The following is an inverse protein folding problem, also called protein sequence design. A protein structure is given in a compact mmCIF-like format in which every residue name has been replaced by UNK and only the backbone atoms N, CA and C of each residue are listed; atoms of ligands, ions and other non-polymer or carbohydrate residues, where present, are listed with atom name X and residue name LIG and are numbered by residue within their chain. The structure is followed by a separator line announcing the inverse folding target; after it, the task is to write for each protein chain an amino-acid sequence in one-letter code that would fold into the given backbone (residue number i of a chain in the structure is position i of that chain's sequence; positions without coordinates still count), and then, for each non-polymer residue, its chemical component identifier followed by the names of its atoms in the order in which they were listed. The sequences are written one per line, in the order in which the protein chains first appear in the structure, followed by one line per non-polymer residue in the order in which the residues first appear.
data_IF_866733985174
#
_entry.id   IF_866733985174
#
_cell.length_a   1.000
_cell.length_b   1.000
_cell.length_c   1.000
_cell.angle_alpha   90.00
_cell.angle_beta   90.00
_cell.angle_gamma   90.00
#
_symmetry.space_group_name_H-M   'P 1'
#
loop_
_entity.id
_entity.type
_entity.pdbx_description
1 polymer ?
2 polymer ?
3 non-polymer ?
#
# COMPACT_ATOMS: atom_id res chain seq x y z
N UNK A 1 -17.24 -7.30 32.65
CA UNK A 1 -17.33 -8.10 31.44
C UNK A 1 -16.90 -7.29 30.22
N UNK A 2 -15.62 -6.91 30.19
CA UNK A 2 -15.12 -6.05 29.13
C UNK A 2 -15.09 -6.79 27.80
N UNK A 3 -15.39 -6.07 26.73
CA UNK A 3 -15.28 -6.65 25.39
C UNK A 3 -13.80 -6.91 25.07
N UNK A 4 -13.48 -8.02 24.37
CA UNK A 4 -12.06 -8.40 24.18
C UNK A 4 -11.37 -7.62 23.05
N UNK A 5 -11.37 -6.28 23.15
CA UNK A 5 -10.69 -5.49 22.14
C UNK A 5 -9.19 -5.77 22.12
N UNK A 6 -8.61 -6.10 23.26
CA UNK A 6 -7.20 -6.46 23.29
C UNK A 6 -6.88 -7.63 22.38
N UNK A 7 -7.72 -8.67 22.41
CA UNK A 7 -7.52 -9.82 21.52
C UNK A 7 -7.49 -9.43 20.05
N UNK A 8 -8.27 -8.42 19.65
CA UNK A 8 -8.32 -8.04 18.25
C UNK A 8 -7.14 -7.14 17.90
N UNK A 9 -6.93 -6.03 18.61
CA UNK A 9 -5.89 -5.03 18.24
C UNK A 9 -4.53 -5.64 18.55
N UNK A 10 -4.30 -6.07 19.79
CA UNK A 10 -3.04 -6.78 20.17
C UNK A 10 -3.27 -8.26 19.88
N UNK A 11 -3.39 -8.66 18.60
CA UNK A 11 -3.60 -10.06 18.18
C UNK A 11 -2.24 -10.71 17.95
N UNK A 12 -2.10 -12.01 18.23
CA UNK A 12 -0.79 -12.71 18.09
C UNK A 12 -0.38 -12.63 16.63
N UNK A 13 -1.32 -12.80 15.70
CA UNK A 13 -1.06 -12.74 14.23
C UNK A 13 -2.16 -11.91 13.58
N UNK A 14 -1.92 -11.35 12.40
CA UNK A 14 -2.93 -10.58 11.63
C UNK A 14 -3.13 -11.32 10.31
N UNK A 15 -4.36 -11.34 9.77
CA UNK A 15 -4.68 -12.13 8.56
C UNK A 15 -4.37 -11.39 7.27
N UNK A 16 -4.25 -12.09 6.15
CA UNK A 16 -4.09 -11.47 4.83
C UNK A 16 -5.42 -10.83 4.42
N UNK A 17 -5.31 -9.74 3.65
CA UNK A 17 -6.51 -8.99 3.30
C UNK A 17 -7.46 -9.83 2.46
N UNK A 18 -6.91 -10.71 1.60
CA UNK A 18 -7.79 -11.54 0.79
C UNK A 18 -8.56 -12.53 1.67
N UNK A 19 -8.00 -12.89 2.81
CA UNK A 19 -8.60 -13.84 3.76
C UNK A 19 -8.89 -13.15 5.10
N UNK A 20 -9.43 -11.94 5.05
CA UNK A 20 -9.52 -11.13 6.27
C UNK A 20 -10.31 -11.86 7.35
N UNK A 21 -9.92 -11.65 8.59
CA UNK A 21 -10.51 -12.37 9.72
C UNK A 21 -11.70 -11.56 10.27
N UNK A 22 -12.74 -12.27 10.70
CA UNK A 22 -13.87 -11.65 11.38
C UNK A 22 -14.08 -12.29 12.74
N UNK A 23 -14.15 -11.45 13.78
CA UNK A 23 -14.52 -11.86 15.12
C UNK A 23 -15.82 -11.17 15.50
N UNK A 24 -16.79 -11.94 15.98
CA UNK A 24 -18.04 -11.38 16.48
C UNK A 24 -17.90 -11.02 17.96
N UNK A 25 -18.35 -9.82 18.31
CA UNK A 25 -18.26 -9.27 19.65
C UNK A 25 -19.68 -9.00 20.14
N UNK A 26 -20.04 -9.61 21.26
CA UNK A 26 -21.42 -9.57 21.75
C UNK A 26 -21.41 -9.78 23.26
N UNK A 27 -22.46 -9.29 23.90
CA UNK A 27 -22.72 -9.57 25.31
C UNK A 27 -21.54 -9.16 26.20
N UNK A 28 -21.15 -7.90 26.09
CA UNK A 28 -20.00 -7.40 26.83
C UNK A 28 -20.13 -5.89 26.92
N UNK A 29 -19.32 -5.29 27.80
CA UNK A 29 -19.21 -3.84 27.95
C UNK A 29 -18.02 -3.36 27.12
N UNK A 30 -18.28 -2.42 26.22
CA UNK A 30 -17.26 -1.91 25.31
C UNK A 30 -16.82 -0.53 25.79
N UNK A 31 -15.53 -0.38 26.07
CA UNK A 31 -14.92 0.90 26.43
C UNK A 31 -14.08 1.36 25.24
N UNK A 32 -14.69 2.20 24.38
CA UNK A 32 -13.97 2.73 23.24
C UNK A 32 -13.03 3.88 23.58
N UNK A 33 -13.22 4.54 24.73
CA UNK A 33 -12.37 5.70 25.04
C UNK A 33 -10.90 5.30 25.12
N UNK A 34 -10.61 4.10 25.62
CA UNK A 34 -9.24 3.59 25.62
C UNK A 34 -8.72 3.48 24.20
N UNK A 35 -9.61 3.21 23.24
CA UNK A 35 -9.23 3.09 21.84
C UNK A 35 -8.95 4.45 21.22
N UNK A 36 -9.91 5.38 21.33
CA UNK A 36 -9.78 6.66 20.65
C UNK A 36 -8.71 7.54 21.29
N UNK A 37 -8.61 7.51 22.62
CA UNK A 37 -7.66 8.38 23.33
C UNK A 37 -6.30 7.70 23.41
N UNK A 38 -5.65 7.62 22.25
CA UNK A 38 -4.32 7.04 22.15
C UNK A 38 -3.65 7.60 20.91
N UNK A 39 -2.35 7.35 20.79
CA UNK A 39 -1.60 7.71 19.59
C UNK A 39 -1.32 6.51 18.70
N UNK A 40 -1.95 5.36 18.95
CA UNK A 40 -1.55 4.12 18.30
C UNK A 40 -2.12 3.97 16.89
N UNK A 41 -3.22 4.65 16.57
CA UNK A 41 -3.92 4.45 15.31
C UNK A 41 -3.69 5.64 14.39
N UNK A 42 -3.11 5.38 13.21
CA UNK A 42 -2.94 6.46 12.24
C UNK A 42 -4.28 6.98 11.77
N UNK A 43 -5.25 6.09 11.57
CA UNK A 43 -6.56 6.46 11.04
C UNK A 43 -7.62 5.96 12.01
N UNK A 44 -8.69 6.73 12.21
CA UNK A 44 -9.83 6.35 13.09
C UNK A 44 -11.11 6.93 12.49
N UNK A 45 -11.46 6.57 11.23
CA UNK A 45 -12.62 7.13 10.57
C UNK A 45 -13.89 6.48 11.08
N UNK A 46 -14.98 7.26 11.14
CA UNK A 46 -16.28 6.72 11.51
C UNK A 46 -17.37 7.27 10.60
N UNK A 47 -18.34 6.41 10.31
CA UNK A 47 -19.45 6.68 9.38
C UNK A 47 -20.75 6.35 10.10
N UNK A 48 -21.63 7.34 10.23
CA UNK A 48 -22.89 7.15 10.91
C UNK A 48 -22.85 7.29 12.42
N UNK A 49 -21.69 7.52 13.01
CA UNK A 49 -21.56 7.71 14.45
C UNK A 49 -20.53 8.79 14.71
N UNK A 50 -20.54 9.34 15.94
CA UNK A 50 -19.53 10.31 16.33
C UNK A 50 -18.49 9.66 17.21
N UNK A 51 -17.19 9.89 16.96
CA UNK A 51 -16.17 9.25 17.80
C UNK A 51 -16.24 9.66 19.26
N UNK A 52 -16.63 10.91 19.56
CA UNK A 52 -16.68 11.36 20.95
C UNK A 52 -17.74 10.63 21.76
N UNK A 53 -18.81 10.15 21.11
CA UNK A 53 -19.97 9.62 21.82
C UNK A 53 -20.14 8.12 21.68
N UNK A 54 -19.08 7.41 21.27
CA UNK A 54 -19.25 5.99 21.01
C UNK A 54 -19.59 5.22 22.27
N UNK A 55 -19.08 5.65 23.42
CA UNK A 55 -19.41 4.99 24.68
C UNK A 55 -20.85 5.21 25.11
N UNK A 56 -21.56 6.14 24.47
CA UNK A 56 -22.98 6.38 24.73
C UNK A 56 -23.90 5.51 23.91
N UNK A 57 -23.37 4.67 23.03
CA UNK A 57 -24.18 3.94 22.06
C UNK A 57 -24.40 2.49 22.50
N UNK A 58 -25.51 1.94 22.05
CA UNK A 58 -25.89 0.55 22.34
C UNK A 58 -26.17 -0.14 21.01
N UNK A 59 -25.60 -1.33 20.84
CA UNK A 59 -25.76 -2.08 19.60
C UNK A 59 -26.12 -3.52 19.91
N UNK A 60 -26.76 -4.18 18.94
CA UNK A 60 -27.06 -5.60 19.06
C UNK A 60 -25.79 -6.45 18.98
N UNK A 61 -24.92 -6.16 18.02
CA UNK A 61 -23.67 -6.90 17.85
C UNK A 61 -22.63 -6.01 17.20
N UNK A 62 -21.37 -6.38 17.37
CA UNK A 62 -20.27 -5.75 16.67
C UNK A 62 -19.48 -6.82 15.91
N UNK A 63 -19.13 -6.52 14.67
CA UNK A 63 -18.26 -7.39 13.89
C UNK A 63 -16.92 -6.70 13.74
N UNK A 64 -15.84 -7.43 13.96
CA UNK A 64 -14.49 -6.90 13.85
C UNK A 64 -13.78 -7.61 12.71
N UNK A 65 -13.61 -6.92 11.59
CA UNK A 65 -12.85 -7.43 10.46
C UNK A 65 -11.43 -6.89 10.56
N UNK A 66 -10.45 -7.75 10.32
CA UNK A 66 -9.06 -7.32 10.48
C UNK A 66 -8.19 -7.96 9.42
N UNK A 67 -7.13 -7.23 9.06
CA UNK A 67 -6.27 -7.63 7.95
C UNK A 67 -5.13 -6.63 7.83
N UNK A 68 -4.17 -6.95 6.96
CA UNK A 68 -3.02 -6.10 6.67
C UNK A 68 -3.07 -5.71 5.20
N UNK A 69 -2.78 -4.45 4.90
CA UNK A 69 -2.61 -3.99 3.53
C UNK A 69 -1.48 -2.97 3.49
N UNK A 70 -1.18 -2.47 2.29
CA UNK A 70 -0.25 -1.36 2.17
C UNK A 70 -0.92 -0.06 2.63
N UNK A 71 -0.10 0.86 3.13
CA UNK A 71 -0.61 2.16 3.57
C UNK A 71 -1.38 2.95 2.52
N UNK A 72 -0.87 3.01 1.29
CA UNK A 72 -1.52 3.85 0.27
C UNK A 72 -2.92 3.39 -0.08
N UNK A 73 -3.32 2.18 0.29
CA UNK A 73 -4.66 1.69 0.01
C UNK A 73 -5.62 1.85 1.19
N UNK A 74 -5.14 2.29 2.36
CA UNK A 74 -6.05 2.40 3.50
C UNK A 74 -7.19 3.36 3.20
N UNK A 75 -6.94 4.40 2.39
CA UNK A 75 -8.01 5.32 2.02
C UNK A 75 -9.14 4.64 1.24
N UNK A 76 -8.85 3.51 0.61
CA UNK A 76 -9.86 2.75 -0.13
C UNK A 76 -10.83 2.01 0.77
N UNK A 77 -10.54 1.87 2.06
CA UNK A 77 -11.46 1.20 2.97
C UNK A 77 -12.47 2.23 3.45
N UNK A 78 -13.41 2.59 2.58
CA UNK A 78 -14.40 3.62 2.84
C UNK A 78 -15.56 3.44 1.88
N UNK A 79 -16.77 3.86 2.24
CA UNK A 79 -17.88 3.79 1.29
C UNK A 79 -17.56 4.56 0.02
N UNK A 80 -17.97 3.98 -1.11
CA UNK A 80 -17.88 4.66 -2.39
C UNK A 80 -16.52 4.69 -3.02
N UNK A 81 -15.58 3.86 -2.56
CA UNK A 81 -14.22 3.86 -3.07
C UNK A 81 -14.05 2.78 -4.13
N UNK A 82 -13.02 2.94 -4.95
CA UNK A 82 -12.64 1.96 -5.94
C UNK A 82 -11.14 1.72 -5.86
N UNK A 83 -10.69 0.65 -6.51
CA UNK A 83 -9.32 0.19 -6.42
C UNK A 83 -9.25 -1.30 -6.17
N UNK A 84 -8.02 -1.81 -6.23
CA UNK A 84 -7.82 -3.26 -6.14
C UNK A 84 -8.32 -3.80 -4.81
N UNK A 85 -8.14 -3.04 -3.74
CA UNK A 85 -8.53 -3.52 -2.41
C UNK A 85 -10.04 -3.50 -2.27
N UNK A 86 -10.66 -2.36 -2.53
CA UNK A 86 -12.12 -2.26 -2.42
C UNK A 86 -12.81 -3.20 -3.41
N UNK A 87 -12.24 -3.35 -4.62
CA UNK A 87 -12.91 -4.13 -5.65
C UNK A 87 -12.73 -5.64 -5.44
N UNK A 88 -11.53 -6.09 -5.05
CA UNK A 88 -11.23 -7.51 -5.10
C UNK A 88 -10.96 -8.15 -3.75
N UNK A 89 -10.91 -7.38 -2.66
CA UNK A 89 -10.45 -7.93 -1.38
C UNK A 89 -11.46 -7.67 -0.27
N UNK A 90 -11.81 -6.41 -0.05
CA UNK A 90 -12.72 -6.04 1.03
C UNK A 90 -13.52 -4.82 0.60
N UNK A 91 -14.84 -4.97 0.51
CA UNK A 91 -15.73 -3.95 -0.04
C UNK A 91 -16.69 -3.51 1.06
N UNK A 92 -16.68 -2.22 1.36
CA UNK A 92 -17.65 -1.67 2.29
C UNK A 92 -18.91 -1.22 1.55
N UNK A 93 -20.09 -1.37 2.15
CA UNK A 93 -21.31 -0.90 1.49
C UNK A 93 -21.40 0.62 1.49
N UNK A 94 -22.19 1.14 0.54
CA UNK A 94 -22.39 2.58 0.48
C UNK A 94 -22.94 3.12 1.80
N UNK A 95 -23.86 2.40 2.42
CA UNK A 95 -24.52 2.85 3.65
C UNK A 95 -23.83 2.32 4.90
N UNK A 96 -22.52 2.07 4.83
CA UNK A 96 -21.80 1.52 5.96
C UNK A 96 -21.97 2.38 7.20
N UNK A 97 -22.23 1.73 8.33
CA UNK A 97 -22.24 2.38 9.64
C UNK A 97 -21.22 1.67 10.52
N UNK A 98 -20.19 2.38 10.92
CA UNK A 98 -19.12 1.78 11.69
C UNK A 98 -17.85 2.61 11.60
N UNK A 99 -16.76 2.02 12.06
CA UNK A 99 -15.48 2.72 12.07
C UNK A 99 -14.38 1.87 11.46
N UNK A 100 -13.49 2.54 10.72
CA UNK A 100 -12.29 1.94 10.14
C UNK A 100 -11.09 2.52 10.86
N UNK A 101 -10.25 1.65 11.42
CA UNK A 101 -9.14 2.03 12.27
C UNK A 101 -7.89 1.37 11.69
N UNK A 102 -6.81 2.14 11.55
CA UNK A 102 -5.62 1.58 10.93
C UNK A 102 -4.36 2.20 11.54
N UNK A 103 -3.28 1.42 11.51
CA UNK A 103 -2.01 1.86 12.07
C UNK A 103 -0.85 1.14 11.41
N UNK A 104 0.26 1.86 11.27
CA UNK A 104 1.48 1.29 10.72
C UNK A 104 1.99 0.15 11.60
N UNK A 105 2.27 -1.00 10.98
CA UNK A 105 2.77 -2.16 11.70
C UNK A 105 4.10 -2.65 11.13
N UNK A 106 4.87 -1.74 10.51
CA UNK A 106 6.17 -2.12 9.97
C UNK A 106 7.06 -2.78 11.02
N UNK A 107 6.98 -2.33 12.27
CA UNK A 107 7.84 -2.89 13.32
C UNK A 107 7.42 -4.29 13.73
N UNK A 108 6.19 -4.71 13.44
CA UNK A 108 5.72 -6.03 13.81
C UNK A 108 5.66 -7.00 12.64
N UNK A 109 5.35 -6.53 11.44
CA UNK A 109 4.95 -7.40 10.34
C UNK A 109 5.92 -7.40 9.17
N UNK A 110 6.99 -6.61 9.22
CA UNK A 110 8.01 -6.66 8.19
C UNK A 110 9.20 -7.51 8.64
N UNK A 111 9.93 -8.02 7.65
CA UNK A 111 11.13 -8.82 7.87
C UNK A 111 12.11 -8.40 6.77
N UNK A 112 13.40 -8.39 7.09
CA UNK A 112 14.41 -8.13 6.05
C UNK A 112 14.34 -9.21 4.97
N UNK A 113 14.27 -8.76 3.72
CA UNK A 113 14.07 -9.64 2.59
C UNK A 113 12.64 -9.84 2.17
N UNK A 114 11.66 -9.41 2.97
CA UNK A 114 10.27 -9.51 2.59
C UNK A 114 9.46 -10.59 3.27
N UNK A 115 8.26 -10.23 3.74
CA UNK A 115 7.27 -11.20 4.19
C UNK A 115 6.33 -11.53 3.04
N UNK A 116 6.48 -12.74 2.49
CA UNK A 116 5.66 -13.17 1.36
C UNK A 116 4.36 -13.84 1.81
N UNK A 117 4.16 -14.00 3.11
CA UNK A 117 2.99 -14.69 3.65
C UNK A 117 1.74 -13.81 3.70
N UNK A 118 1.87 -12.51 3.45
CA UNK A 118 0.71 -11.63 3.31
C UNK A 118 0.39 -11.45 1.83
N UNK A 119 -0.86 -11.73 1.47
CA UNK A 119 -1.32 -11.70 0.08
C UNK A 119 -2.51 -10.77 -0.06
N UNK A 120 -2.74 -10.35 -1.30
CA UNK A 120 -3.97 -9.67 -1.68
C UNK A 120 -4.39 -10.14 -3.07
N UNK A 121 -5.68 -10.02 -3.37
CA UNK A 121 -6.20 -10.46 -4.66
C UNK A 121 -5.92 -9.39 -5.71
N UNK A 122 -5.21 -9.78 -6.76
CA UNK A 122 -4.79 -8.85 -7.80
C UNK A 122 -5.70 -8.88 -9.03
N UNK A 123 -6.37 -9.99 -9.28
CA UNK A 123 -7.19 -10.18 -10.47
C UNK A 123 -8.54 -10.78 -10.07
N UNK A 124 -9.60 -10.28 -10.68
CA UNK A 124 -10.92 -10.85 -10.47
C UNK A 124 -11.83 -10.43 -11.62
N UNK A 125 -12.75 -11.33 -11.96
CA UNK A 125 -13.66 -11.08 -13.07
C UNK A 125 -14.68 -10.01 -12.75
N UNK A 126 -14.99 -9.79 -11.47
CA UNK A 126 -15.99 -8.82 -11.07
C UNK A 126 -15.69 -8.34 -9.66
N UNK A 127 -16.29 -7.20 -9.31
CA UNK A 127 -16.08 -6.61 -7.99
C UNK A 127 -16.80 -7.41 -6.91
N UNK A 128 -16.23 -7.39 -5.70
CA UNK A 128 -16.87 -8.02 -4.56
C UNK A 128 -18.14 -7.27 -4.15
N UNK A 129 -19.10 -8.02 -3.63
CA UNK A 129 -20.23 -7.43 -2.95
C UNK A 129 -19.80 -6.97 -1.55
N UNK A 130 -20.57 -6.07 -0.93
CA UNK A 130 -20.20 -5.61 0.42
C UNK A 130 -20.05 -6.78 1.38
N UNK A 131 -18.94 -6.79 2.12
CA UNK A 131 -18.66 -7.80 3.13
C UNK A 131 -18.56 -9.21 2.54
N UNK A 132 -18.34 -9.31 1.23
CA UNK A 132 -18.07 -10.59 0.60
C UNK A 132 -16.61 -10.98 0.79
N UNK A 133 -16.38 -12.29 0.92
CA UNK A 133 -15.03 -12.84 1.03
C UNK A 133 -14.84 -13.88 -0.06
N UNK A 134 -13.73 -13.75 -0.80
CA UNK A 134 -13.38 -14.68 -1.88
C UNK A 134 -12.00 -15.25 -1.56
N UNK A 135 -11.94 -16.55 -1.32
CA UNK A 135 -10.68 -17.23 -1.02
C UNK A 135 -10.30 -18.22 -2.12
N UNK A 136 -10.94 -18.13 -3.29
CA UNK A 136 -10.61 -19.02 -4.39
C UNK A 136 -9.24 -18.65 -4.97
N UNK A 137 -8.63 -19.62 -5.65
CA UNK A 137 -7.32 -19.44 -6.26
C UNK A 137 -7.31 -19.99 -7.68
N UNK A 138 -8.40 -19.74 -8.41
CA UNK A 138 -8.48 -20.16 -9.81
C UNK A 138 -7.58 -19.27 -10.68
N UNK A 139 -7.00 -19.88 -11.72
CA UNK A 139 -6.15 -19.15 -12.64
C UNK A 139 -7.00 -18.13 -13.39
N UNK A 140 -6.52 -16.90 -13.45
CA UNK A 140 -7.29 -15.81 -14.05
C UNK A 140 -7.00 -15.73 -15.54
N UNK A 141 -8.06 -15.73 -16.34
CA UNK A 141 -7.94 -15.67 -17.79
C UNK A 141 -7.84 -14.21 -18.21
N UNK A 142 -6.63 -13.75 -18.50
CA UNK A 142 -6.41 -12.37 -18.89
C UNK A 142 -6.52 -12.16 -20.40
N UNK A 143 -6.45 -13.22 -21.19
CA UNK A 143 -6.56 -13.11 -22.64
C UNK A 143 -7.70 -13.91 -23.22
N UNK A 144 -7.72 -14.02 -24.55
CA UNK A 144 -8.79 -14.75 -25.23
C UNK A 144 -8.62 -16.25 -25.18
N UNK A 145 -7.43 -16.75 -24.85
CA UNK A 145 -7.18 -18.19 -24.88
C UNK A 145 -7.53 -18.82 -23.53
N UNK A 146 -8.27 -19.94 -23.50
CA UNK A 146 -8.56 -20.58 -22.22
C UNK A 146 -7.30 -21.08 -21.54
N UNK A 147 -7.27 -20.96 -20.22
CA UNK A 147 -6.09 -21.33 -19.44
C UNK A 147 -6.05 -22.80 -19.07
N UNK A 148 -7.21 -23.44 -18.93
CA UNK A 148 -7.27 -24.86 -18.59
C UNK A 148 -6.43 -25.16 -17.35
N UNK A 149 -6.45 -24.23 -16.40
CA UNK A 149 -5.76 -24.44 -15.14
C UNK A 149 -4.26 -24.34 -15.19
N UNK A 150 -3.69 -23.80 -16.27
CA UNK A 150 -2.25 -23.75 -16.45
C UNK A 150 -1.79 -22.30 -16.41
N UNK A 151 -0.85 -22.00 -15.51
CA UNK A 151 -0.27 -20.66 -15.42
C UNK A 151 0.59 -20.36 -16.63
N UNK A 152 0.50 -19.14 -17.13
CA UNK A 152 1.20 -18.80 -18.35
C UNK A 152 1.11 -17.31 -18.66
N UNK A 153 1.38 -16.99 -19.92
CA UNK A 153 1.62 -15.60 -20.31
C UNK A 153 0.45 -14.70 -19.92
N UNK A 154 -0.76 -15.09 -20.33
CA UNK A 154 -1.97 -14.32 -20.05
C UNK A 154 -2.85 -15.02 -19.02
N UNK A 155 -2.28 -15.95 -18.25
CA UNK A 155 -3.03 -16.78 -17.31
C UNK A 155 -2.31 -16.64 -15.96
N UNK A 156 -2.89 -15.84 -15.08
CA UNK A 156 -2.21 -15.36 -13.89
C UNK A 156 -2.71 -16.09 -12.65
N UNK A 157 -1.78 -16.43 -11.77
CA UNK A 157 -2.14 -16.76 -10.40
C UNK A 157 -2.82 -15.56 -9.77
N UNK A 158 -3.98 -15.73 -9.11
CA UNK A 158 -4.81 -14.56 -8.81
C UNK A 158 -4.37 -13.77 -7.59
N UNK A 159 -3.51 -14.32 -6.74
CA UNK A 159 -3.06 -13.60 -5.55
C UNK A 159 -1.65 -13.06 -5.76
N UNK A 160 -1.33 -12.01 -5.01
CA UNK A 160 -0.06 -11.32 -5.11
C UNK A 160 0.45 -11.04 -3.71
N UNK A 161 1.73 -11.33 -3.47
CA UNK A 161 2.34 -10.99 -2.19
C UNK A 161 2.68 -9.51 -2.16
N UNK A 162 2.49 -8.89 -0.99
CA UNK A 162 2.95 -7.52 -0.80
C UNK A 162 4.47 -7.46 -0.75
N UNK A 163 5.10 -8.44 -0.11
CA UNK A 163 6.55 -8.41 0.03
C UNK A 163 7.07 -7.24 0.83
N UNK A 164 6.40 -6.91 1.94
CA UNK A 164 6.80 -5.74 2.71
C UNK A 164 8.23 -5.86 3.20
N UNK A 165 9.04 -4.83 2.94
CA UNK A 165 10.40 -4.74 3.41
C UNK A 165 10.59 -3.46 4.22
N UNK A 166 11.43 -3.50 5.27
CA UNK A 166 11.53 -2.33 6.16
C UNK A 166 12.07 -1.08 5.49
N UNK A 167 12.78 -1.19 4.37
CA UNK A 167 13.30 -0.01 3.68
C UNK A 167 12.27 0.67 2.76
N UNK A 168 11.07 0.12 2.62
CA UNK A 168 10.06 0.79 1.81
C UNK A 168 9.75 2.19 2.32
N UNK A 169 9.32 3.05 1.40
CA UNK A 169 8.76 4.33 1.80
C UNK A 169 7.49 4.17 2.60
N UNK A 170 7.21 5.18 3.43
CA UNK A 170 6.11 5.07 4.39
C UNK A 170 4.80 4.76 3.67
N UNK A 171 4.60 5.31 2.48
CA UNK A 171 3.41 5.01 1.72
C UNK A 171 3.31 3.56 1.31
N UNK A 172 4.44 2.86 1.24
CA UNK A 172 4.49 1.45 0.86
C UNK A 172 4.72 0.54 2.05
N UNK A 173 4.65 1.05 3.28
CA UNK A 173 4.83 0.21 4.45
C UNK A 173 3.52 -0.50 4.79
N UNK A 174 3.59 -1.60 5.54
CA UNK A 174 2.35 -2.30 5.92
C UNK A 174 1.59 -1.54 6.99
N UNK A 175 0.27 -1.52 6.83
CA UNK A 175 -0.66 -1.00 7.84
C UNK A 175 -1.64 -2.11 8.19
N UNK A 176 -1.84 -2.31 9.49
CA UNK A 176 -2.92 -3.16 9.97
C UNK A 176 -4.21 -2.36 10.04
N UNK A 177 -5.31 -2.97 9.62
CA UNK A 177 -6.61 -2.33 9.55
C UNK A 177 -7.63 -3.22 10.27
N UNK A 178 -8.43 -2.61 11.13
CA UNK A 178 -9.59 -3.23 11.76
C UNK A 178 -10.81 -2.37 11.46
N UNK A 179 -11.84 -2.98 10.89
CA UNK A 179 -13.12 -2.33 10.63
C UNK A 179 -14.13 -2.91 11.61
N UNK A 180 -14.65 -2.06 12.48
CA UNK A 180 -15.73 -2.43 13.39
C UNK A 180 -17.06 -2.02 12.77
N UNK A 181 -17.90 -3.01 12.47
CA UNK A 181 -19.25 -2.80 11.97
C UNK A 181 -20.22 -2.95 13.13
N UNK A 182 -21.09 -1.95 13.31
CA UNK A 182 -22.07 -1.95 14.39
C UNK A 182 -23.42 -2.40 13.81
N UNK A 183 -23.83 -3.63 14.15
CA UNK A 183 -25.04 -4.21 13.59
C UNK A 183 -26.25 -3.65 14.31
N UNK A 184 -27.19 -3.08 13.55
CA UNK A 184 -28.43 -2.54 14.09
C UNK A 184 -29.61 -3.36 13.57
N UNK A 185 -30.11 -4.25 14.43
CA UNK A 185 -31.19 -5.17 14.13
C UNK A 185 -32.34 -4.88 15.08
N UNK A 186 -33.56 -5.20 14.65
CA UNK A 186 -34.73 -4.95 15.48
C UNK A 186 -34.76 -6.01 16.58
N UNK A 187 -34.02 -5.72 17.64
CA UNK A 187 -33.87 -6.61 18.78
C UNK A 187 -33.25 -5.85 19.94
N UNK A 188 -33.20 -6.42 21.15
CA UNK A 188 -32.51 -5.75 22.25
C UNK A 188 -31.01 -5.69 22.03
N UNK A 189 -30.41 -4.56 22.39
CA UNK A 189 -28.97 -4.41 22.34
C UNK A 189 -28.30 -5.31 23.38
N UNK A 190 -27.18 -5.92 22.99
CA UNK A 190 -26.38 -6.72 23.92
C UNK A 190 -24.98 -6.22 24.15
N UNK A 191 -24.52 -5.20 23.41
CA UNK A 191 -23.19 -4.63 23.59
C UNK A 191 -23.38 -3.13 23.80
N UNK A 192 -23.24 -2.68 25.05
CA UNK A 192 -23.39 -1.27 25.41
C UNK A 192 -22.13 -0.78 26.12
N UNK A 193 -21.97 0.54 26.14
CA UNK A 193 -20.87 1.15 26.83
C UNK A 193 -21.01 1.04 28.33
N UNK A 194 -19.99 1.53 29.05
CA UNK A 194 -20.04 1.45 30.52
C UNK A 194 -21.16 2.31 31.08
N UNK A 195 -21.87 1.75 32.06
CA UNK A 195 -22.97 2.45 32.70
C UNK A 195 -22.46 3.45 33.73
N UNK B 1 -0.50 12.89 -8.28
CA UNK B 1 -1.69 13.76 -8.04
C UNK B 1 -1.46 14.66 -6.83
N UNK B 2 -1.72 14.13 -5.64
CA UNK B 2 -1.54 14.89 -4.40
C UNK B 2 -0.08 14.85 -4.02
N UNK B 3 0.52 16.03 -3.83
CA UNK B 3 1.93 16.17 -3.49
C UNK B 3 2.06 16.99 -2.22
N UNK B 4 2.88 16.50 -1.29
CA UNK B 4 3.16 17.19 -0.03
C UNK B 4 4.66 17.41 0.07
N UNK B 5 5.06 18.64 0.37
CA UNK B 5 6.47 19.00 0.52
C UNK B 5 6.67 19.56 1.92
N UNK B 6 7.68 19.04 2.62
CA UNK B 6 7.95 19.34 4.01
C UNK B 6 9.32 20.00 4.14
N UNK B 7 9.40 21.02 5.00
CA UNK B 7 10.66 21.69 5.24
C UNK B 7 10.72 22.14 6.70
N UNK B 8 11.94 22.41 7.17
CA UNK B 8 12.16 22.91 8.52
C UNK B 8 12.96 21.99 9.41
N UNK B 9 13.32 20.78 8.98
CA UNK B 9 14.10 19.90 9.81
C UNK B 9 15.51 20.41 10.04
N UNK B 10 16.10 19.97 11.15
CA UNK B 10 17.44 20.39 11.48
C UNK B 10 17.82 19.91 12.87
N UNK B 11 18.92 20.49 13.38
CA UNK B 11 19.46 20.15 14.69
C UNK B 11 19.07 21.23 15.68
N UNK B 12 18.57 20.81 16.85
CA UNK B 12 18.10 21.73 17.88
C UNK B 12 18.59 21.23 19.23
N UNK B 13 19.06 22.15 20.06
CA UNK B 13 19.48 21.80 21.42
C UNK B 13 18.27 21.64 22.32
N UNK B 14 18.42 20.92 23.43
CA UNK B 14 17.28 20.73 24.34
C UNK B 14 16.71 22.07 24.81
N UNK B 15 15.38 22.14 24.89
CA UNK B 15 14.70 23.35 25.29
C UNK B 15 14.43 24.33 24.17
N UNK B 16 14.93 24.07 22.97
CA UNK B 16 14.71 24.96 21.85
C UNK B 16 13.36 24.74 21.20
N UNK B 17 13.08 25.59 20.21
CA UNK B 17 11.84 25.54 19.46
C UNK B 17 12.14 25.40 17.97
N UNK B 18 11.17 24.87 17.23
CA UNK B 18 11.33 24.64 15.80
C UNK B 18 10.01 24.86 15.08
N UNK B 19 10.10 25.28 13.82
CA UNK B 19 8.94 25.46 12.97
C UNK B 19 9.08 24.61 11.72
N UNK B 20 8.06 23.78 11.45
CA UNK B 20 8.01 22.93 10.28
C UNK B 20 6.88 23.39 9.36
N UNK B 21 7.16 23.45 8.07
CA UNK B 21 6.19 23.91 7.08
C UNK B 21 5.87 22.77 6.12
N UNK B 22 4.57 22.55 5.88
CA UNK B 22 4.11 21.56 4.91
C UNK B 22 3.20 22.25 3.90
N UNK B 23 3.55 22.13 2.62
CA UNK B 23 2.77 22.69 1.53
C UNK B 23 2.20 21.57 0.67
N UNK B 24 0.93 21.72 0.29
CA UNK B 24 0.22 20.70 -0.46
C UNK B 24 -0.15 21.21 -1.85
N UNK B 25 -0.30 20.28 -2.78
CA UNK B 25 -0.67 20.61 -4.14
C UNK B 25 -1.40 19.42 -4.76
N UNK B 26 -2.17 19.71 -5.81
CA UNK B 26 -2.87 18.68 -6.56
C UNK B 26 -4.27 18.40 -6.09
N UNK B 27 -4.79 19.15 -5.12
CA UNK B 27 -6.14 18.93 -4.62
C UNK B 27 -6.58 20.17 -3.85
N UNK B 28 -7.87 20.22 -3.53
CA UNK B 28 -8.45 21.34 -2.80
C UNK B 28 -7.97 21.30 -1.36
N UNK B 29 -7.01 22.16 -1.03
CA UNK B 29 -6.43 22.16 0.31
C UNK B 29 -7.42 22.70 1.35
N UNK B 30 -8.25 23.67 0.98
CA UNK B 30 -9.11 24.31 1.95
C UNK B 30 -10.11 23.32 2.56
N UNK B 31 -10.71 22.47 1.72
CA UNK B 31 -11.75 21.57 2.21
C UNK B 31 -11.20 20.41 3.01
N UNK B 32 -9.96 20.00 2.75
CA UNK B 32 -9.38 18.84 3.41
C UNK B 32 -8.68 19.23 4.69
N UNK B 33 -8.71 18.31 5.67
CA UNK B 33 -8.01 18.50 6.92
C UNK B 33 -6.55 18.09 6.79
N UNK B 34 -5.78 18.30 7.85
CA UNK B 34 -4.34 18.11 7.82
C UNK B 34 -3.90 17.43 9.11
N UNK B 35 -2.77 16.74 9.04
CA UNK B 35 -2.25 16.03 10.20
C UNK B 35 -0.75 15.90 10.15
N UNK B 36 -0.15 15.80 11.35
CA UNK B 36 1.29 15.65 11.51
C UNK B 36 1.53 14.44 12.40
N UNK B 37 2.43 13.55 11.96
CA UNK B 37 2.78 12.35 12.70
C UNK B 37 4.29 12.25 12.80
N UNK B 38 4.76 11.33 13.64
CA UNK B 38 6.19 11.11 13.82
C UNK B 38 6.47 9.61 13.89
N UNK B 39 7.61 9.21 13.34
CA UNK B 39 8.06 7.82 13.37
C UNK B 39 9.46 7.77 13.95
N UNK B 40 9.63 6.97 15.00
CA UNK B 40 10.94 6.77 15.63
C UNK B 40 11.57 5.53 15.01
N UNK B 41 12.85 5.54 14.67
CA UNK B 41 13.46 4.33 14.10
C UNK B 41 13.33 3.15 15.06
N UNK B 42 12.83 2.03 14.53
CA UNK B 42 12.59 0.86 15.33
C UNK B 42 11.25 0.83 16.03
N UNK B 43 10.43 1.87 15.88
CA UNK B 43 9.13 1.94 16.53
C UNK B 43 8.07 2.30 15.50
N UNK B 44 6.82 1.96 15.83
CA UNK B 44 5.73 2.21 14.91
C UNK B 44 5.40 3.68 14.78
N UNK B 45 4.77 4.01 13.65
CA UNK B 45 4.36 5.38 13.38
C UNK B 45 3.29 5.83 14.37
N UNK B 46 3.43 7.08 14.84
CA UNK B 46 2.50 7.65 15.81
C UNK B 46 2.13 9.07 15.38
N UNK B 47 0.87 9.44 15.59
CA UNK B 47 0.39 10.77 15.24
C UNK B 47 0.64 11.73 16.38
N UNK B 48 1.03 12.96 16.05
CA UNK B 48 1.34 13.98 17.04
C UNK B 48 0.31 15.10 17.06
N UNK B 49 -0.24 15.47 15.91
CA UNK B 49 -1.21 16.56 15.88
C UNK B 49 -2.14 16.41 14.69
N UNK B 50 -3.33 17.00 14.81
CA UNK B 50 -4.28 17.00 13.72
C UNK B 50 -5.07 18.30 13.76
N UNK B 51 -5.49 18.77 12.58
CA UNK B 51 -6.30 19.98 12.47
C UNK B 51 -7.36 19.75 11.40
N UNK B 52 -8.60 20.09 11.72
CA UNK B 52 -9.72 19.91 10.81
C UNK B 52 -9.91 21.14 9.92
N UNK B 53 -10.75 20.98 8.90
CA UNK B 53 -11.01 22.09 7.99
C UNK B 53 -11.76 23.22 8.68
N UNK B 54 -12.56 22.91 9.71
CA UNK B 54 -13.33 23.90 10.43
C UNK B 54 -12.53 24.61 11.51
N UNK B 55 -11.27 24.24 11.71
CA UNK B 55 -10.44 24.86 12.72
C UNK B 55 -10.24 24.02 13.97
N UNK B 56 -11.01 22.96 14.15
CA UNK B 56 -10.84 22.09 15.31
C UNK B 56 -9.47 21.43 15.26
N UNK B 57 -8.82 21.34 16.43
CA UNK B 57 -7.49 20.78 16.53
C UNK B 57 -7.46 19.69 17.60
N UNK B 58 -6.66 18.66 17.35
CA UNK B 58 -6.45 17.56 18.27
C UNK B 58 -4.96 17.41 18.54
N UNK B 59 -4.60 17.40 19.82
CA UNK B 59 -3.21 17.28 20.26
C UNK B 59 -3.05 16.01 21.07
N UNK B 60 -1.96 15.29 20.83
CA UNK B 60 -1.70 14.06 21.56
C UNK B 60 -1.38 14.38 23.01
N UNK B 61 -1.77 13.48 23.91
CA UNK B 61 -1.70 13.76 25.34
C UNK B 61 -0.26 14.00 25.79
N UNK B 62 0.66 13.11 25.41
CA UNK B 62 2.04 13.24 25.86
C UNK B 62 2.74 14.46 25.29
N UNK B 63 2.16 15.10 24.27
CA UNK B 63 2.73 16.30 23.67
C UNK B 63 1.77 17.48 23.73
N UNK B 64 0.71 17.37 24.51
CA UNK B 64 -0.27 18.45 24.59
C UNK B 64 0.35 19.69 25.22
N UNK B 65 0.02 20.85 24.68
CA UNK B 65 0.54 22.11 25.18
C UNK B 65 1.86 22.52 24.56
N UNK B 66 2.79 21.57 24.46
CA UNK B 66 4.10 21.87 23.90
C UNK B 66 4.03 22.04 22.38
N UNK B 67 3.15 21.31 21.72
CA UNK B 67 3.05 21.33 20.26
C UNK B 67 1.91 22.25 19.84
N UNK B 68 2.08 22.88 18.68
CA UNK B 68 1.04 23.74 18.11
C UNK B 68 0.93 23.50 16.62
N UNK B 69 -0.30 23.50 16.11
CA UNK B 69 -0.58 23.27 14.70
C UNK B 69 -1.47 24.40 14.19
N UNK B 70 -1.12 24.95 13.03
CA UNK B 70 -1.89 26.03 12.43
C UNK B 70 -1.95 25.83 10.92
N UNK B 71 -2.94 26.45 10.29
CA UNK B 71 -3.15 26.34 8.86
C UNK B 71 -3.37 27.72 8.25
N UNK B 72 -2.80 27.93 7.06
CA UNK B 72 -3.00 29.14 6.28
C UNK B 72 -3.50 28.73 4.91
N UNK B 73 -4.75 29.09 4.59
CA UNK B 73 -5.35 28.70 3.33
C UNK B 73 -4.84 29.55 2.16
N UNK B 74 -4.40 30.77 2.43
CA UNK B 74 -3.92 31.63 1.35
C UNK B 74 -2.75 31.01 0.63
N UNK B 75 -1.79 30.48 1.38
CA UNK B 75 -0.64 29.79 0.80
C UNK B 75 -0.81 28.27 0.79
N UNK B 76 -1.95 27.76 1.23
CA UNK B 76 -2.21 26.33 1.28
C UNK B 76 -1.08 25.61 2.03
N UNK B 77 -0.84 26.07 3.26
CA UNK B 77 0.29 25.59 4.05
C UNK B 77 -0.18 25.27 5.46
N UNK B 78 0.55 24.39 6.13
CA UNK B 78 0.35 24.13 7.55
C UNK B 78 1.68 24.28 8.28
N UNK B 79 1.63 24.96 9.42
CA UNK B 79 2.78 25.25 10.26
C UNK B 79 2.68 24.45 11.55
N UNK B 80 3.80 23.81 11.93
CA UNK B 80 3.88 23.01 13.13
C UNK B 80 4.98 23.60 14.01
N UNK B 81 4.60 24.05 15.20
CA UNK B 81 5.54 24.68 16.13
C UNK B 81 5.83 23.74 17.29
N UNK B 82 7.11 23.53 17.56
CA UNK B 82 7.59 22.69 18.64
C UNK B 82 8.27 23.57 19.67
N UNK B 83 7.86 23.44 20.93
CA UNK B 83 8.44 24.17 22.04
C UNK B 83 8.85 23.20 23.15
N UNK B 84 10.01 23.45 23.75
CA UNK B 84 10.53 22.62 24.83
C UNK B 84 10.70 21.18 24.37
N UNK B 85 11.50 21.01 23.32
CA UNK B 85 11.80 19.69 22.79
C UNK B 85 12.65 18.89 23.77
N UNK B 86 12.52 17.57 23.69
CA UNK B 86 13.23 16.63 24.54
C UNK B 86 13.85 15.53 23.67
N UNK B 87 14.83 14.80 24.21
CA UNK B 87 15.45 13.74 23.40
C UNK B 87 14.49 12.68 22.93
N UNK B 88 13.34 12.53 23.60
CA UNK B 88 12.35 11.54 23.17
C UNK B 88 11.65 11.92 21.87
N UNK B 89 11.83 13.15 21.38
CA UNK B 89 11.16 13.62 20.18
C UNK B 89 11.98 13.42 18.92
N UNK B 90 13.19 12.86 19.02
CA UNK B 90 14.00 12.60 17.85
C UNK B 90 13.31 11.57 16.96
N UNK B 91 12.96 11.96 15.74
CA UNK B 91 12.17 11.10 14.87
C UNK B 91 12.03 11.76 13.51
N UNK B 92 11.42 11.04 12.57
CA UNK B 92 11.10 11.57 11.26
C UNK B 92 9.63 11.95 11.27
N UNK B 93 9.34 13.23 11.04
CA UNK B 93 7.98 13.75 11.05
C UNK B 93 7.41 13.77 9.65
N UNK B 94 6.15 13.37 9.53
CA UNK B 94 5.46 13.25 8.26
C UNK B 94 4.17 14.06 8.28
N UNK B 95 3.80 14.54 7.10
CA UNK B 95 2.64 15.39 6.88
C UNK B 95 1.60 14.61 6.07
N UNK B 96 0.34 14.65 6.50
CA UNK B 96 -0.69 13.83 5.88
C UNK B 96 -1.97 14.63 5.68
N UNK B 97 -2.74 14.22 4.68
CA UNK B 97 -4.03 14.80 4.34
C UNK B 97 -5.11 13.75 4.46
N UNK B 98 -6.36 14.19 4.37
CA UNK B 98 -7.48 13.25 4.41
C UNK B 98 -7.57 12.48 3.10
N UNK B 99 -7.70 11.15 3.20
CA UNK B 99 -7.89 10.35 2.01
C UNK B 99 -9.25 10.59 1.36
N UNK B 100 -10.28 10.81 2.17
CA UNK B 100 -11.61 11.08 1.66
C UNK B 100 -12.25 12.20 2.48
N UNK B 101 -13.17 12.91 1.83
CA UNK B 101 -13.84 14.03 2.50
C UNK B 101 -14.84 13.54 3.53
N UNK B 102 -15.53 12.43 3.25
CA UNK B 102 -16.55 11.94 4.15
C UNK B 102 -15.95 11.31 5.39
N UNK B 103 -16.83 11.10 6.38
CA UNK B 103 -16.45 10.50 7.63
C UNK B 103 -16.09 11.52 8.69
N UNK B 104 -16.06 11.05 9.94
CA UNK B 104 -15.72 11.87 11.09
C UNK B 104 -14.53 11.25 11.81
N UNK B 105 -13.54 12.08 12.13
CA UNK B 105 -12.32 11.64 12.75
C UNK B 105 -11.10 12.02 11.93
N UNK B 106 -9.94 11.89 12.58
CA UNK B 106 -8.68 12.24 11.94
C UNK B 106 -8.25 11.16 10.97
N UNK B 107 -7.76 11.57 9.81
CA UNK B 107 -7.39 10.66 8.73
C UNK B 107 -6.02 11.04 8.19
N UNK B 108 -5.21 10.02 7.90
CA UNK B 108 -3.92 10.17 7.24
C UNK B 108 -3.98 9.37 5.94
N UNK B 109 -4.38 10.04 4.85
CA UNK B 109 -4.55 9.37 3.58
C UNK B 109 -3.27 9.33 2.76
N UNK B 110 -2.62 10.47 2.61
CA UNK B 110 -1.39 10.60 1.84
C UNK B 110 -0.22 10.87 2.77
N UNK B 111 0.95 10.34 2.40
CA UNK B 111 2.16 10.49 3.18
C UNK B 111 3.22 11.19 2.35
N UNK B 112 3.86 12.20 2.94
CA UNK B 112 4.94 12.91 2.28
C UNK B 112 6.29 12.31 2.58
N UNK B 113 7.33 12.99 2.07
CA UNK B 113 8.70 12.50 2.29
C UNK B 113 9.06 12.53 3.77
N UNK B 114 8.70 13.59 4.47
CA UNK B 114 9.02 13.73 5.87
C UNK B 114 10.39 14.33 6.10
N UNK B 115 10.60 14.83 7.32
CA UNK B 115 11.86 15.46 7.70
C UNK B 115 12.34 14.89 9.03
N UNK B 116 13.63 14.60 9.12
CA UNK B 116 14.22 14.05 10.33
C UNK B 116 14.63 15.18 11.28
N UNK B 117 14.30 15.01 12.56
CA UNK B 117 14.67 15.97 13.61
C UNK B 117 15.33 15.20 14.74
N UNK B 118 16.49 15.69 15.18
CA UNK B 118 17.25 15.09 16.26
C UNK B 118 17.71 16.18 17.22
N UNK B 119 17.79 15.83 18.49
CA UNK B 119 18.19 16.76 19.55
C UNK B 119 19.65 16.51 19.89
N UNK B 120 20.46 17.56 19.84
CA UNK B 120 21.87 17.45 20.14
C UNK B 120 22.10 17.40 21.65
N UNK B 121 23.32 17.04 22.03
CA UNK B 121 23.68 16.95 23.44
C UNK B 121 25.07 17.53 23.68
N UNK B 137 17.50 1.76 -3.78
CA UNK B 137 16.43 1.69 -4.78
C UNK B 137 16.84 0.81 -5.95
N UNK B 138 15.86 0.21 -6.61
CA UNK B 138 16.10 -0.70 -7.72
C UNK B 138 16.15 0.10 -9.01
N UNK B 139 17.21 -0.10 -9.79
CA UNK B 139 17.37 0.55 -11.09
C UNK B 139 17.60 -0.52 -12.16
N UNK B 140 16.92 -0.35 -13.29
CA UNK B 140 17.00 -1.30 -14.40
C UNK B 140 17.54 -0.57 -15.63
N UNK B 141 18.56 -1.16 -16.25
CA UNK B 141 19.21 -0.58 -17.43
C UNK B 141 19.10 -1.59 -18.57
N UNK B 142 18.58 -1.14 -19.72
CA UNK B 142 18.41 -1.97 -20.90
C UNK B 142 19.48 -1.60 -21.93
N UNK B 143 20.12 -2.62 -22.50
CA UNK B 143 21.16 -2.41 -23.50
C UNK B 143 21.00 -3.45 -24.61
N UNK B 144 21.58 -3.14 -25.77
CA UNK B 144 21.56 -4.04 -26.90
C UNK B 144 20.58 -3.69 -28.00
N UNK B 145 19.88 -2.57 -27.88
CA UNK B 145 18.96 -2.15 -28.93
C UNK B 145 19.67 -1.55 -30.13
N UNK B 146 18.93 -1.36 -31.19
CA UNK B 146 19.47 -0.78 -32.41
C UNK B 146 18.73 -1.31 -33.63
N UNK B 147 19.43 -1.30 -34.75
CA UNK B 147 18.88 -1.72 -36.04
C UNK B 147 19.38 -3.11 -36.40
N UNK B 148 18.47 -3.99 -36.78
CA UNK B 148 18.80 -5.35 -37.20
C UNK B 148 18.06 -5.65 -38.49
N UNK B 149 18.77 -6.28 -39.43
CA UNK B 149 18.15 -6.64 -40.70
C UNK B 149 17.12 -7.74 -40.50
N UNK B 150 16.13 -7.84 -41.38
CA UNK B 150 15.10 -8.89 -41.22
C UNK B 150 15.73 -10.27 -41.21
N UNK B 151 15.21 -11.13 -40.35
CA UNK B 151 15.71 -12.49 -40.22
C UNK B 151 16.98 -12.61 -39.40
N UNK B 152 17.49 -11.51 -38.85
CA UNK B 152 18.70 -11.55 -38.06
C UNK B 152 18.44 -11.93 -36.62
N UNK B 153 19.49 -11.84 -35.82
CA UNK B 153 19.44 -12.18 -34.40
C UNK B 153 20.00 -11.02 -33.58
N UNK B 154 19.56 -10.94 -32.33
CA UNK B 154 19.98 -9.87 -31.43
C UNK B 154 20.03 -10.41 -30.01
N UNK B 155 20.65 -9.65 -29.12
CA UNK B 155 20.75 -10.01 -27.71
C UNK B 155 20.57 -8.76 -26.86
N UNK B 156 19.41 -8.63 -26.23
CA UNK B 156 19.17 -7.55 -25.29
C UNK B 156 19.55 -7.99 -23.88
N UNK B 157 19.99 -7.03 -23.07
CA UNK B 157 20.43 -7.30 -21.70
C UNK B 157 19.80 -6.30 -20.75
N UNK B 158 19.19 -6.81 -19.69
CA UNK B 158 18.65 -6.00 -18.62
C UNK B 158 19.49 -6.20 -17.36
N UNK B 159 20.07 -5.12 -16.86
CA UNK B 159 20.89 -5.14 -15.65
C UNK B 159 20.12 -4.48 -14.52
N UNK B 160 20.01 -5.17 -13.39
CA UNK B 160 19.29 -4.68 -12.23
C UNK B 160 20.29 -4.40 -11.11
N UNK B 161 20.21 -3.20 -10.54
CA UNK B 161 21.08 -2.77 -9.45
C UNK B 161 20.24 -2.34 -8.26
N UNK B 162 20.74 -2.62 -7.06
CA UNK B 162 20.02 -2.27 -5.85
C UNK B 162 18.88 -3.21 -5.50
N UNK B 163 18.86 -4.41 -6.08
CA UNK B 163 17.80 -5.37 -5.78
C UNK B 163 18.09 -6.05 -4.46
N UNK B 164 17.11 -6.02 -3.55
CA UNK B 164 17.24 -6.64 -2.24
C UNK B 164 16.25 -7.77 -2.00
N UNK B 165 15.21 -7.89 -2.84
CA UNK B 165 14.22 -8.94 -2.65
C UNK B 165 14.83 -10.31 -2.94
N UNK B 166 14.62 -11.27 -2.04
CA UNK B 166 15.14 -12.61 -2.25
C UNK B 166 14.51 -13.27 -3.47
N UNK B 167 13.21 -13.09 -3.65
CA UNK B 167 12.47 -13.68 -4.76
C UNK B 167 11.77 -12.58 -5.54
N UNK B 168 11.91 -12.58 -6.86
CA UNK B 168 11.33 -11.54 -7.69
C UNK B 168 11.11 -12.09 -9.10
N UNK B 169 10.24 -11.40 -9.84
CA UNK B 169 9.92 -11.72 -11.22
C UNK B 169 10.42 -10.62 -12.13
N UNK B 170 11.04 -11.00 -13.24
CA UNK B 170 11.55 -10.06 -14.23
C UNK B 170 10.83 -10.31 -15.54
N UNK B 171 10.24 -9.25 -16.10
CA UNK B 171 9.48 -9.35 -17.33
C UNK B 171 10.02 -8.43 -18.40
N UNK B 172 9.82 -8.83 -19.65
CA UNK B 172 10.16 -8.02 -20.82
C UNK B 172 8.87 -7.67 -21.54
N UNK B 173 8.66 -6.37 -21.77
CA UNK B 173 7.49 -5.86 -22.48
C UNK B 173 7.96 -5.06 -23.68
N UNK B 174 7.05 -4.86 -24.64
CA UNK B 174 7.37 -4.07 -25.83
C UNK B 174 6.17 -3.22 -26.21
N UNK B 175 6.47 -2.05 -26.77
CA UNK B 175 5.46 -1.13 -27.30
C UNK B 175 5.83 -0.80 -28.73
N UNK B 176 5.00 -1.20 -29.67
CA UNK B 176 5.26 -0.97 -31.09
C UNK B 176 4.51 0.27 -31.57
N UNK B 177 4.99 0.91 -32.64
CA UNK B 177 4.29 2.08 -33.17
C UNK B 177 2.85 1.74 -33.55
N UNK B 178 1.92 2.60 -33.12
CA UNK B 178 0.52 2.39 -33.41
C UNK B 178 -0.16 1.34 -32.57
N UNK B 179 0.53 0.75 -31.60
CA UNK B 179 -0.02 -0.30 -30.76
C UNK B 179 0.28 -0.01 -29.30
N UNK B 180 -0.63 -0.42 -28.43
CA UNK B 180 -0.44 -0.24 -27.00
C UNK B 180 0.63 -1.21 -26.49
N UNK B 181 1.29 -0.81 -25.40
CA UNK B 181 2.32 -1.64 -24.80
C UNK B 181 1.76 -3.01 -24.44
N UNK B 182 2.47 -4.06 -24.79
CA UNK B 182 2.05 -5.43 -24.54
C UNK B 182 3.22 -6.24 -24.00
N UNK B 183 2.88 -7.29 -23.25
CA UNK B 183 3.92 -8.15 -22.70
C UNK B 183 4.57 -9.01 -23.75
N UNK B 184 5.81 -9.42 -23.46
CA UNK B 184 6.59 -10.27 -24.35
C UNK B 184 7.05 -11.55 -23.65
N UNK B 185 7.67 -11.41 -22.48
CA UNK B 185 8.22 -12.58 -21.79
C UNK B 185 8.25 -12.32 -20.29
N UNK B 186 8.35 -13.41 -19.52
CA UNK B 186 8.40 -13.33 -18.08
C UNK B 186 9.25 -14.47 -17.53
N UNK B 187 9.99 -14.17 -16.45
CA UNK B 187 10.91 -15.12 -15.83
C UNK B 187 10.82 -14.98 -14.31
N UNK B 188 10.86 -16.10 -13.61
CA UNK B 188 10.95 -16.12 -12.16
C UNK B 188 12.37 -16.40 -11.71
N UNK B 189 12.78 -15.70 -10.65
CA UNK B 189 14.17 -15.79 -10.21
C UNK B 189 14.47 -17.13 -9.55
N UNK B 190 13.53 -17.67 -8.77
CA UNK B 190 13.80 -18.87 -7.99
C UNK B 190 14.13 -20.06 -8.87
N UNK B 191 13.34 -20.28 -9.91
CA UNK B 191 13.49 -21.45 -10.77
C UNK B 191 13.69 -21.12 -12.24
N UNK B 192 13.55 -19.86 -12.65
CA UNK B 192 13.75 -19.51 -14.04
C UNK B 192 12.66 -19.98 -14.96
N UNK B 193 11.45 -20.23 -14.45
CA UNK B 193 10.36 -20.65 -15.31
C UNK B 193 10.09 -19.58 -16.37
N UNK B 194 9.95 -20.02 -17.62
CA UNK B 194 9.90 -19.14 -18.77
C UNK B 194 8.47 -19.05 -19.28
N UNK B 195 7.96 -17.83 -19.44
CA UNK B 195 6.66 -17.59 -20.04
C UNK B 195 6.85 -16.69 -21.26
N UNK B 196 6.27 -17.11 -22.38
CA UNK B 196 6.36 -16.38 -23.64
C UNK B 196 4.98 -16.03 -24.15
N UNK B 197 4.89 -14.94 -24.90
CA UNK B 197 3.63 -14.54 -25.51
C UNK B 197 3.33 -15.40 -26.73
N UNK B 198 2.07 -15.40 -27.14
CA UNK B 198 1.65 -16.22 -28.28
C UNK B 198 2.37 -15.82 -29.55
N UNK B 199 2.53 -14.52 -29.78
CA UNK B 199 3.12 -14.03 -31.02
C UNK B 199 4.64 -14.20 -31.04
N UNK B 200 5.27 -14.51 -29.92
CA UNK B 200 6.72 -14.60 -29.83
C UNK B 200 7.20 -15.98 -29.43
N UNK B 201 6.29 -16.94 -29.21
CA UNK B 201 6.70 -18.26 -28.78
C UNK B 201 7.54 -18.94 -29.86
N UNK B 202 8.64 -19.57 -29.44
CA UNK B 202 9.50 -20.30 -30.34
C UNK B 202 10.57 -19.47 -31.02
N UNK B 203 10.55 -18.15 -30.86
CA UNK B 203 11.52 -17.26 -31.48
C UNK B 203 12.39 -16.53 -30.48
N UNK B 204 11.82 -16.01 -29.40
CA UNK B 204 12.57 -15.25 -28.40
C UNK B 204 12.89 -16.16 -27.22
N UNK B 205 14.14 -16.09 -26.74
CA UNK B 205 14.62 -16.94 -25.66
C UNK B 205 15.14 -16.07 -24.53
N UNK B 206 14.51 -16.16 -23.37
CA UNK B 206 14.89 -15.36 -22.20
C UNK B 206 15.62 -16.28 -21.21
N UNK B 207 16.68 -15.76 -20.60
CA UNK B 207 17.46 -16.52 -19.65
C UNK B 207 18.03 -15.58 -18.60
N UNK B 208 18.45 -16.17 -17.48
CA UNK B 208 19.07 -15.45 -16.38
C UNK B 208 20.57 -15.66 -16.40
N UNK B 209 21.31 -14.70 -15.85
CA UNK B 209 22.75 -14.81 -15.72
C UNK B 209 23.10 -15.56 -14.43
N UNK B 210 23.94 -16.58 -14.56
CA UNK B 210 24.28 -17.41 -13.41
C UNK B 210 25.09 -16.64 -12.37
N UNK B 211 25.94 -15.71 -12.81
CA UNK B 211 26.84 -15.02 -11.90
C UNK B 211 26.22 -13.75 -11.31
N UNK B 212 25.59 -12.93 -12.14
CA UNK B 212 25.04 -11.65 -11.72
C UNK B 212 23.54 -11.61 -11.95
N UNK B 213 22.93 -10.52 -11.48
CA UNK B 213 21.49 -10.31 -11.63
C UNK B 213 21.19 -9.59 -12.94
N UNK B 214 21.56 -10.25 -14.05
CA UNK B 214 21.34 -9.73 -15.39
C UNK B 214 20.53 -10.75 -16.18
N UNK B 215 19.56 -10.25 -16.94
CA UNK B 215 18.65 -11.07 -17.73
C UNK B 215 18.95 -10.85 -19.20
N UNK B 216 19.20 -11.94 -19.92
CA UNK B 216 19.49 -11.88 -21.35
C UNK B 216 18.25 -12.32 -22.14
N UNK B 217 18.05 -11.68 -23.30
CA UNK B 217 16.91 -11.98 -24.16
C UNK B 217 17.43 -12.06 -25.59
N UNK B 218 17.46 -13.27 -26.14
CA UNK B 218 17.93 -13.50 -27.49
C UNK B 218 16.75 -13.44 -28.46
N UNK B 219 16.87 -12.57 -29.45
CA UNK B 219 15.88 -12.40 -30.51
C UNK B 219 16.33 -13.19 -31.73
N UNK B 220 15.47 -14.08 -32.21
CA UNK B 220 15.74 -14.89 -33.39
C UNK B 220 14.57 -14.80 -34.35
N UNK B 221 14.86 -14.90 -35.64
CA UNK B 221 13.85 -14.80 -36.69
C UNK B 221 13.05 -13.51 -36.56
N UNK B 222 13.78 -12.40 -36.44
CA UNK B 222 13.14 -11.10 -36.27
C UNK B 222 12.32 -10.74 -37.51
N UNK B 223 11.22 -10.03 -37.30
CA UNK B 223 10.30 -9.64 -38.34
C UNK B 223 10.06 -8.14 -38.26
N UNK B 224 9.60 -7.52 -39.36
CA UNK B 224 9.39 -6.06 -39.33
C UNK B 224 8.45 -5.61 -38.23
N UNK B 225 7.40 -6.39 -37.94
CA UNK B 225 6.46 -6.01 -36.89
C UNK B 225 7.09 -6.04 -35.50
N UNK B 226 8.25 -6.67 -35.34
CA UNK B 226 8.92 -6.69 -34.06
C UNK B 226 9.54 -5.35 -33.68
N UNK B 227 9.62 -4.41 -34.62
CA UNK B 227 10.16 -3.10 -34.31
C UNK B 227 9.34 -2.43 -33.22
N UNK B 228 10.00 -2.03 -32.13
CA UNK B 228 9.29 -1.49 -30.98
C UNK B 228 10.30 -1.02 -29.95
N UNK B 229 9.79 -0.34 -28.93
CA UNK B 229 10.58 0.03 -27.75
C UNK B 229 10.38 -1.07 -26.70
N UNK B 230 11.48 -1.69 -26.29
CA UNK B 230 11.45 -2.80 -25.34
C UNK B 230 11.87 -2.32 -23.97
N UNK B 231 11.15 -2.75 -22.94
CA UNK B 231 11.43 -2.41 -21.56
C UNK B 231 11.58 -3.69 -20.74
N UNK B 232 12.44 -3.62 -19.73
CA UNK B 232 12.60 -4.69 -18.76
C UNK B 232 12.16 -4.18 -17.39
N UNK B 233 11.36 -4.98 -16.68
CA UNK B 233 10.73 -4.54 -15.45
C UNK B 233 10.84 -5.65 -14.41
N UNK B 234 10.75 -5.26 -13.15
CA UNK B 234 10.93 -6.18 -12.02
C UNK B 234 9.83 -5.94 -10.99
N UNK B 235 9.35 -7.04 -10.40
CA UNK B 235 8.37 -6.97 -9.32
C UNK B 235 8.68 -8.07 -8.32
N UNK B 236 7.97 -8.04 -7.19
CA UNK B 236 8.14 -9.05 -6.14
C UNK B 236 7.31 -10.28 -6.47
N UNK B 237 7.83 -11.44 -6.10
CA UNK B 237 7.13 -12.70 -6.32
C UNK B 237 6.09 -12.98 -5.25
N UNK B 238 5.43 -14.12 -5.40
CA UNK B 238 4.38 -14.55 -4.49
C UNK B 238 4.70 -15.93 -3.92
N UNK B 239 4.40 -16.12 -2.64
CA UNK B 239 4.63 -17.39 -1.95
C UNK B 239 3.29 -17.92 -1.46
N UNK B 240 2.98 -19.17 -1.79
CA UNK B 240 1.71 -19.77 -1.41
C UNK B 240 1.83 -21.28 -1.46
N UNK B 241 1.34 -21.95 -0.40
CA UNK B 241 1.30 -23.41 -0.34
C UNK B 241 2.69 -24.02 -0.57
N UNK B 242 3.71 -23.34 -0.06
CA UNK B 242 5.06 -23.84 -0.19
C UNK B 242 5.65 -23.72 -1.58
N UNK B 243 5.03 -22.95 -2.46
CA UNK B 243 5.48 -22.79 -3.84
C UNK B 243 5.55 -21.31 -4.19
N UNK B 244 6.43 -20.99 -5.13
CA UNK B 244 6.64 -19.62 -5.57
C UNK B 244 5.97 -19.41 -6.92
N UNK B 245 5.11 -18.40 -7.01
CA UNK B 245 4.42 -18.03 -8.23
C UNK B 245 4.85 -16.62 -8.63
N UNK B 246 5.06 -16.43 -9.93
CA UNK B 246 5.53 -15.16 -10.47
C UNK B 246 4.59 -14.71 -11.56
N UNK B 247 4.17 -13.44 -11.49
CA UNK B 247 3.23 -12.86 -12.45
C UNK B 247 3.84 -11.62 -13.07
N UNK B 248 3.65 -11.47 -14.38
CA UNK B 248 4.13 -10.33 -15.16
C UNK B 248 2.92 -9.72 -15.86
N UNK B 249 2.25 -8.78 -15.19
CA UNK B 249 1.07 -8.11 -15.70
C UNK B 249 1.39 -6.65 -16.01
N UNK B 250 0.36 -5.91 -16.42
CA UNK B 250 0.54 -4.50 -16.75
C UNK B 250 1.02 -3.70 -15.54
N UNK B 251 0.44 -3.97 -14.37
CA UNK B 251 0.83 -3.27 -13.14
C UNK B 251 2.11 -3.89 -12.61
N UNK B 252 3.21 -3.16 -12.70
CA UNK B 252 4.51 -3.65 -12.28
C UNK B 252 5.12 -2.67 -11.29
N UNK B 253 5.89 -3.22 -10.34
CA UNK B 253 6.47 -2.38 -9.28
C UNK B 253 7.43 -1.36 -9.84
N UNK B 254 8.30 -1.76 -10.77
CA UNK B 254 9.33 -0.89 -11.32
C UNK B 254 9.33 -0.98 -12.84
N UNK B 255 9.80 0.08 -13.48
CA UNK B 255 9.91 0.12 -14.94
C UNK B 255 11.24 0.74 -15.33
N UNK B 256 11.79 0.28 -16.45
CA UNK B 256 13.04 0.79 -16.97
C UNK B 256 12.84 1.81 -18.06
N UNK B 257 13.97 2.34 -18.56
CA UNK B 257 13.91 3.33 -19.62
C UNK B 257 13.57 2.69 -20.96
N UNK B 258 14.15 1.54 -21.26
CA UNK B 258 13.87 0.82 -22.49
C UNK B 258 14.78 1.25 -23.62
N UNK B 259 14.81 0.42 -24.67
CA UNK B 259 15.64 0.67 -25.84
C UNK B 259 14.84 0.39 -27.10
N UNK B 260 15.17 1.11 -28.16
CA UNK B 260 14.49 0.93 -29.45
C UNK B 260 15.13 -0.19 -30.23
N UNK B 261 14.31 -1.05 -30.82
CA UNK B 261 14.76 -2.10 -31.73
C UNK B 261 14.00 -1.93 -33.03
N UNK B 262 14.74 -1.82 -34.13
CA UNK B 262 14.16 -1.58 -35.45
C UNK B 262 14.59 -2.69 -36.39
N UNK B 263 13.61 -3.42 -36.91
CA UNK B 263 13.84 -4.50 -37.87
C UNK B 263 13.47 -3.96 -39.25
N UNK B 264 14.48 -3.60 -40.03
CA UNK B 264 14.27 -3.05 -41.36
C UNK B 264 15.45 -3.40 -42.24
N UNK B 265 15.23 -3.36 -43.55
CA UNK B 265 16.28 -3.67 -44.52
C UNK B 265 17.37 -2.60 -44.49
X LIG C 1 -1.77 -3.05 23.13
X LIG C 1 -2.80 -1.93 23.04
X LIG C 1 -2.09 -0.60 22.97
X LIG C 1 -1.17 -0.45 24.17
X LIG C 1 -0.18 -1.63 24.22
X LIG C 1 0.71 -1.56 25.45
X LIG C 1 -4.89 -2.53 22.00
X LIG C 1 -5.98 -1.52 21.74
X LIG C 1 -3.66 -2.08 21.88
X LIG C 1 -3.04 0.47 22.95
X LIG C 1 -0.46 0.79 24.07
X LIG C 1 -0.91 -2.86 24.26
X LIG C 1 1.58 -0.43 25.39
X LIG C 1 -5.14 -3.69 22.29
#
# INVERSE_FOLDING_TARGET
NLCPFGEVFNATRFASVYAWNRKRISNCVADYSVLYNSASFSTFKCYGVSPTKLNDLCFTNVYADSFVIRGDEVRQIAPGQTGKIADYNYKLPDDFTGCVIAWNSNNLDSKVGGNYNYLYRLFRKSNLKPFERDISTEIYQAGSTPCNGVEGFNCYFPLQSYGFQPTNGVGYQPYRVVVLSFELLHAPATVCGPK
QVQLVETGGGLVQPGGSLRLSCAASGFTFSSYAMGWARQVPGKGLEWVSYIYSDGSTEYQDSVKGRFTISRDNAKSTVYLQMNSLKPEDTAVYYCATEGSLGGWGRDFGSWGQGTQVTVSSGGGGSGGGGSGGGGSQVQLVETGGGFVQPGGSLRLSCAASGVTLDYYAIGWFRQAPGKEREGVSCIGSSDGRTYYSDSVKGRFTISRDNAKNTVYLQMNSLKPEDTAVYYCALTVGTYYSGNYHYTCSDDMDYWGKGTQVTVSSGGYPYDVPDYAGHHHHHH
NAG C1 C2 C3 C4 C5 C6 C7 C8 N2 O3 O4 O5 O6 O7
#
